data_IF_359043393837
#
_entry.id   IF_359043393837
#
_cell.length_a   1.000
_cell.length_b   1.000
_cell.length_c   1.000
_cell.angle_alpha   90.00
_cell.angle_beta   90.00
_cell.angle_gamma   90.00
#
_symmetry.space_group_name_H-M   'P 1'
#
loop_
_entity.id
_entity.type
_entity.pdbx_description
1 polymer ?
#
# COMPACT_ATOMS: atom_id res chain seq x y z
N UNK A 1 -13.46 -2.21 -5.27
CA UNK A 1 -12.69 -1.68 -6.32
C UNK A 1 -12.40 -2.55 -7.37
N UNK A 2 -13.33 -2.52 -8.66
CA UNK A 2 -13.19 -3.66 -9.68
C UNK A 2 -11.44 -3.90 -10.20
N UNK A 3 -11.25 -2.71 -10.40
CA UNK A 3 -9.70 -2.47 -11.09
C UNK A 3 -8.48 -3.54 -10.22
N UNK A 4 -9.30 -3.62 -8.62
CA UNK A 4 -7.81 -4.50 -8.12
C UNK A 4 -8.56 -6.27 -8.19
N UNK A 5 -9.02 -6.76 -8.77
CA UNK A 5 -9.71 -7.89 -9.48
C UNK A 5 -8.63 -9.01 -9.68
N UNK A 6 -8.06 -8.04 -10.49
CA UNK A 6 -6.92 -9.31 -11.27
C UNK A 6 -5.70 -8.97 -10.55
N UNK A 7 -5.58 -8.26 -10.00
CA UNK A 7 -4.42 -8.16 -8.82
C UNK A 7 -4.31 -9.43 -7.96
N UNK A 8 -3.85 -10.39 -7.84
CA UNK A 8 -3.95 -11.58 -7.13
C UNK A 8 -3.41 -11.18 -5.29
N UNK A 9 -4.47 -10.99 -4.68
CA UNK A 9 -4.19 -10.65 -2.92
C UNK A 9 -4.14 -11.89 -2.54
N UNK A 10 -2.87 -12.12 -1.53
CA UNK A 10 -3.35 -13.23 -0.59
C UNK A 10 -2.85 -11.83 0.51
N UNK A 11 -3.64 -13.22 2.00
CA UNK A 11 -3.81 -12.18 3.39
C UNK A 11 -3.74 -13.14 4.20
N UNK A 12 -3.02 -13.00 5.39
CA UNK A 12 -2.83 -13.73 6.45
C UNK A 12 -2.73 -13.08 7.51
N UNK A 13 -3.27 -13.54 9.05
CA UNK A 13 -3.11 -12.49 10.24
C UNK A 13 -2.52 -13.35 11.22
N UNK A 14 -1.99 -13.02 11.99
CA UNK A 14 -1.21 -12.98 13.34
C UNK A 14 -1.63 -12.24 14.07
N UNK A 15 -2.20 -13.31 15.26
CA UNK A 15 -2.47 -12.95 16.46
C UNK A 15 -1.02 -12.47 17.47
N UNK A 16 -0.98 -11.58 18.16
CA UNK A 16 -0.12 -11.13 19.14
C UNK A 16 -1.10 -10.29 20.51
N UNK A 17 -0.01 -10.33 21.85
CA UNK A 17 -1.21 -10.63 22.89
C UNK A 17 -1.12 -8.84 23.19
N UNK A 18 -1.92 -8.24 22.10
CA UNK A 18 -2.23 -6.60 22.34
C UNK A 18 -3.45 -6.56 22.64
N UNK A 19 -4.24 -5.48 23.48
CA UNK A 19 -6.25 -5.55 23.37
C UNK A 19 -6.13 -4.86 22.53
N UNK A 20 -6.17 -3.72 21.87
CA UNK A 20 -6.33 -2.89 20.46
C UNK A 20 -5.42 -2.55 19.45
N UNK A 21 -5.74 -1.70 18.57
CA UNK A 21 -5.00 -1.51 17.76
C UNK A 21 -4.47 -3.05 16.81
N UNK A 22 -4.06 -2.78 15.28
CA UNK A 22 -3.37 -3.64 14.49
C UNK A 22 -2.46 -3.16 13.17
N UNK A 23 -2.10 -3.95 12.88
CA UNK A 23 -0.99 -3.52 11.56
C UNK A 23 -0.98 -4.06 10.34
N UNK A 24 -1.47 -3.64 9.19
CA UNK A 24 -1.32 -3.73 7.86
C UNK A 24 -0.23 -3.71 7.28
N UNK A 25 0.56 -4.67 6.79
CA UNK A 25 2.12 -5.06 6.39
C UNK A 25 1.35 -5.26 4.83
N UNK A 26 1.62 -4.28 4.03
CA UNK A 26 1.60 -4.93 2.26
C UNK A 26 2.59 -4.60 1.46
N UNK A 27 2.39 -5.80 1.08
CA UNK A 27 3.33 -6.25 0.16
C UNK A 27 3.58 -6.25 -1.35
N UNK A 28 3.65 -5.50 -2.25
CA UNK A 28 3.20 -5.15 -4.09
C UNK A 28 4.68 -5.32 -4.50
N UNK A 29 4.50 -5.96 -5.84
CA UNK A 29 5.31 -5.78 -6.76
C UNK A 29 5.13 -5.03 -8.37
N UNK A 30 5.93 -4.16 -8.46
CA UNK A 30 5.37 -3.13 -9.64
C UNK A 30 6.72 -3.66 -10.55
N UNK A 31 6.22 -3.89 -11.75
CA UNK A 31 6.87 -3.39 -12.88
C UNK A 31 7.15 -1.88 -13.13
N UNK A 32 8.66 -1.17 -12.81
CA UNK A 32 9.08 -0.05 -12.26
C UNK A 32 9.98 0.50 -13.91
N UNK A 33 9.63 1.33 -14.58
CA UNK A 33 10.41 2.24 -15.11
C UNK A 33 11.54 2.59 -14.63
N UNK A 34 12.74 2.87 -15.69
CA UNK A 34 14.42 3.30 -15.22
C UNK A 34 13.64 5.02 -15.91
N UNK A 35 14.10 5.57 -14.73
CA UNK A 35 14.51 7.30 -15.35
C UNK A 35 15.66 7.37 -16.38
N UNK A 36 16.65 8.40 -17.13
CA UNK A 36 17.61 8.27 -17.52
C UNK A 36 18.64 8.27 -17.20
N UNK A 37 18.59 8.09 -15.59
CA UNK A 37 19.94 7.50 -14.92
C UNK A 37 19.95 6.40 -14.78
N UNK A 38 18.97 5.75 -15.24
CA UNK A 38 19.06 3.59 -15.00
C UNK A 38 18.07 3.67 -13.33
N UNK A 39 17.85 4.75 -13.22
CA UNK A 39 17.03 4.45 -11.54
C UNK A 39 15.62 4.06 -11.43
N UNK A 40 15.05 3.80 -10.58
CA UNK A 40 13.80 3.38 -10.75
C UNK A 40 12.97 4.16 -10.46
N UNK A 41 12.11 4.66 -10.97
CA UNK A 41 10.60 5.20 -10.73
C UNK A 41 9.78 5.57 -9.46
N UNK A 42 9.77 3.98 -9.36
CA UNK A 42 8.51 3.90 -8.28
C UNK A 42 9.60 3.53 -7.00
N UNK A 43 9.58 4.47 -5.58
CA UNK A 43 10.13 4.40 -5.32
C UNK A 43 9.65 4.87 -3.77
N UNK A 44 10.01 4.76 -2.30
CA UNK A 44 9.26 4.56 -1.11
C UNK A 44 9.26 6.23 -1.21
N UNK A 45 10.11 6.80 -1.53
CA UNK A 45 9.47 8.74 -1.58
C UNK A 45 8.43 8.84 -2.32
N UNK A 46 8.23 8.27 -3.19
CA UNK A 46 7.06 8.57 -4.54
C UNK A 46 5.55 8.12 -3.73
N UNK A 47 6.11 6.60 -3.26
CA UNK A 47 4.75 6.17 -2.22
C UNK A 47 4.04 6.90 -1.23
N UNK A 48 5.01 7.43 -0.38
CA UNK A 48 5.13 7.80 0.61
C UNK A 48 4.29 9.53 0.16
N UNK A 49 4.90 9.99 -0.60
CA UNK A 49 4.13 10.69 -1.48
C UNK A 49 2.84 10.97 -1.89
N UNK A 50 2.44 10.37 -2.29
CA UNK A 50 1.13 9.52 -3.01
C UNK A 50 0.32 9.29 -1.32
N UNK A 51 0.43 9.05 -0.59
CA UNK A 51 -0.11 8.84 0.90
C UNK A 51 -0.66 10.19 1.25
N UNK A 52 0.82 10.79 1.35
CA UNK A 52 0.86 12.02 1.97
C UNK A 52 -0.33 13.17 1.38
N UNK A 53 -0.36 13.06 -0.04
CA UNK A 53 -1.32 14.14 -1.01
C UNK A 53 -3.21 13.68 -0.71
N UNK A 54 -2.84 12.13 -0.56
CA UNK A 54 -4.52 11.20 0.16
C UNK A 54 -4.60 11.92 1.21
N UNK A 55 -4.10 12.30 1.89
CA UNK A 55 -3.99 12.34 3.32
C UNK A 55 -4.36 13.97 3.78
N UNK A 56 -3.79 14.61 3.13
CA UNK A 56 -4.28 16.16 2.86
C UNK A 56 -5.14 16.79 1.93
N UNK A 57 -5.78 15.52 0.86
CA UNK A 57 -6.49 15.47 -0.15
C UNK A 57 -8.33 14.57 0.00
N UNK A 58 -8.62 14.34 -1.39
CA UNK A 58 -9.75 13.41 -1.33
C UNK A 58 -10.39 12.31 -0.01
N UNK A 59 -8.76 11.92 0.84
CA UNK A 59 -9.11 11.16 1.97
C UNK A 59 -8.93 11.59 3.20
N UNK A 60 -8.76 13.04 3.32
CA UNK A 60 -8.46 13.97 4.81
C UNK A 60 -9.60 13.40 5.75
N UNK A 61 -8.95 12.78 6.89
CA UNK A 61 -9.99 12.36 8.16
C UNK A 61 -10.27 11.12 8.04
N UNK A 62 -10.10 10.61 6.96
CA UNK A 62 -9.93 8.76 7.11
C UNK A 62 -8.48 8.51 6.63
N UNK A 63 -7.47 8.69 5.77
CA UNK A 63 -6.46 8.62 5.73
C UNK A 63 -5.40 9.56 6.29
N UNK A 64 -4.45 8.93 7.45
CA UNK A 64 -3.84 10.07 8.06
C UNK A 64 -2.04 9.72 7.67
N UNK A 65 -1.23 10.35 7.56
CA UNK A 65 -0.07 10.06 7.24
C UNK A 65 1.30 10.46 8.13
N UNK A 66 2.12 9.85 8.35
CA UNK A 66 2.72 10.42 9.68
C UNK A 66 4.37 9.60 8.96
N UNK A 67 5.70 10.52 9.80
CA UNK A 67 6.98 10.22 9.33
C UNK A 67 7.07 9.85 10.95
N UNK A 68 6.60 9.73 11.80
CA UNK A 68 6.95 9.12 13.34
C UNK A 68 7.43 7.35 12.87
N UNK A 69 7.96 7.03 13.75
CA UNK A 69 8.15 5.58 13.98
C UNK A 69 7.11 5.36 15.71
N UNK A 70 6.21 4.89 14.94
CA UNK A 70 5.06 4.54 16.05
C UNK A 70 4.96 3.26 16.74
N UNK A 71 4.78 3.48 17.69
CA UNK A 71 4.05 1.95 18.21
C UNK A 71 2.71 1.67 18.67
N UNK A 72 2.14 0.46 18.79
CA UNK A 72 0.38 0.22 18.69
C UNK A 72 -0.31 1.16 19.68
N UNK A 73 0.36 2.30 20.93
CA UNK A 73 -0.42 2.59 22.28
C UNK A 73 -0.45 4.20 21.48
N UNK A 74 0.16 4.72 20.34
CA UNK A 74 0.15 5.85 19.95
C UNK A 74 -0.80 5.90 18.95
N UNK A 75 -1.42 4.80 18.65
CA UNK A 75 -2.82 4.57 18.10
C UNK A 75 -3.99 4.36 18.32
N UNK A 76 -4.42 4.18 19.88
CA UNK A 76 -5.35 4.12 20.14
C UNK A 76 -6.55 4.83 20.15
N UNK A 77 -7.37 4.75 19.79
CA UNK A 77 -8.71 6.02 20.05
C UNK A 77 -8.25 6.80 18.79
N UNK A 78 -7.31 6.93 17.68
CA UNK A 78 -6.97 7.80 16.52
C UNK A 78 -8.43 7.20 15.59
N UNK A 79 -8.91 8.47 15.30
CA UNK A 79 -10.48 8.55 14.65
C UNK A 79 -9.96 8.76 12.93
N UNK A 80 -8.85 7.30 12.72
CA UNK A 80 -8.76 7.39 11.11
C UNK A 80 -8.81 6.03 11.00
N UNK A 81 -9.57 5.47 9.22
CA UNK A 81 -9.33 4.74 8.64
C UNK A 81 -8.33 3.36 8.71
N UNK A 82 -6.90 4.56 8.64
CA UNK A 82 -5.79 3.70 8.37
C UNK A 82 -4.46 5.37 8.55
N UNK A 83 -3.82 4.75 9.45
CA UNK A 83 -2.63 5.25 9.98
C UNK A 83 -1.25 5.02 8.84
N UNK A 84 -1.09 5.59 7.73
CA UNK A 84 0.03 5.17 7.03
C UNK A 84 1.50 5.58 7.63
N UNK A 85 2.14 4.21 7.74
CA UNK A 85 3.71 5.03 8.42
C UNK A 85 4.75 4.94 7.58
N UNK A 86 5.25 5.68 7.09
CA UNK A 86 5.88 6.55 6.33
C UNK A 86 7.38 6.41 6.37
N UNK A 87 7.68 6.11 8.03
CA UNK A 87 9.08 6.11 8.23
C UNK A 87 9.88 4.68 8.06
N UNK A 88 8.57 3.71 7.84
CA UNK A 88 9.33 2.28 7.86
C UNK A 88 9.18 1.85 6.13
N UNK A 89 8.19 2.59 5.72
CA UNK A 89 7.64 2.72 4.09
C UNK A 89 9.49 2.45 3.07
N UNK A 90 9.28 1.12 2.47
CA UNK A 90 10.54 0.62 1.64
C UNK A 90 10.31 -0.08 0.72
N UNK A 91 11.27 0.39 -0.22
CA UNK A 91 11.03 -0.27 -1.76
C UNK A 91 12.35 -1.11 -2.05
N UNK A 92 12.60 -2.18 -2.51
CA UNK A 92 14.32 -2.22 -3.21
C UNK A 92 13.45 -2.86 -4.85
N UNK A 93 14.34 -2.59 -5.78
CA UNK A 93 14.36 -2.81 -7.27
C UNK A 93 15.07 -4.30 -7.27
N UNK A 94 14.68 -4.95 -7.96
CA UNK A 94 15.32 -6.35 -9.01
C UNK A 94 14.84 -6.14 -10.31
N UNK A 95 15.62 -7.32 -11.11
CA UNK A 95 15.45 -7.14 -12.15
C UNK A 95 15.19 -9.25 -13.09
N UNK A 96 13.95 -9.38 -13.23
CA UNK A 96 13.66 -10.53 -14.10
C UNK A 96 13.96 -10.81 -15.11
N UNK A 97 14.77 -11.22 -15.20
CA UNK A 97 15.43 -11.75 -16.61
C UNK A 97 14.63 -12.80 -17.07
N UNK A 98 14.07 -12.69 -18.16
CA UNK A 98 13.18 -13.64 -19.19
C UNK A 98 13.94 -14.73 -20.03
N UNK A 99 13.98 -16.00 -19.48
CA UNK A 99 14.51 -17.06 -20.22
C UNK A 99 13.97 -17.26 -22.19
N UNK A 100 15.29 -17.35 -22.93
CA UNK A 100 15.11 -17.63 -24.43
C UNK A 100 13.80 -18.21 -24.58
N UNK A 101 14.11 -19.45 -23.90
CA UNK A 101 12.67 -20.72 -24.14
C UNK A 101 11.17 -20.00 -23.86
N UNK A 102 10.91 -18.86 -22.83
CA UNK A 102 9.93 -18.46 -22.71
C UNK A 102 9.81 -17.50 -23.98
N UNK A 103 10.50 -16.89 -24.48
CA UNK A 103 10.00 -15.96 -25.68
C UNK A 103 9.96 -16.54 -26.74
N UNK A 104 10.31 -17.44 -26.70
CA UNK A 104 10.35 -18.54 -27.96
C UNK A 104 8.97 -19.30 -28.00
N UNK A 105 8.29 -19.36 -26.69
CA UNK A 105 6.69 -20.29 -26.02
C UNK A 105 6.38 -18.86 -26.51
N UNK A 106 6.40 -18.03 -26.26
CA UNK A 106 5.91 -16.84 -27.19
C UNK A 106 5.80 -15.93 -28.51
N UNK A 107 6.74 -16.70 -29.34
CA UNK A 107 6.73 -16.72 -30.61
C UNK A 107 7.28 -15.14 -30.70
N UNK A 108 8.43 -14.76 -29.69
CA UNK A 108 9.15 -13.39 -29.86
C UNK A 108 10.48 -13.92 -30.12
N UNK A 109 11.33 -12.86 -30.76
CA UNK A 109 12.71 -13.22 -31.06
C UNK A 109 13.50 -13.79 -29.38
N UNK A 110 14.40 -14.69 -29.55
CA UNK A 110 14.44 -15.14 -27.82
C UNK A 110 16.81 -14.62 -28.27
N UNK A 111 17.36 -13.97 -29.32
CA UNK A 111 18.45 -13.33 -29.66
C UNK A 111 18.99 -12.07 -28.37
N UNK A 112 17.92 -11.71 -28.00
CA UNK A 112 18.00 -10.95 -27.02
C UNK A 112 17.90 -10.80 -25.30
N UNK A 113 19.08 -10.23 -24.60
CA UNK A 113 18.60 -10.51 -23.00
C UNK A 113 17.32 -9.56 -22.73
N UNK A 114 16.58 -10.25 -22.07
CA UNK A 114 15.38 -9.35 -21.70
C UNK A 114 15.13 -9.01 -19.71
N UNK A 115 15.66 -8.03 -19.55
CA UNK A 115 15.50 -7.67 -18.48
C UNK A 115 14.07 -6.69 -18.42
N UNK A 116 13.28 -7.28 -16.72
CA UNK A 116 12.34 -6.67 -16.50
C UNK A 116 12.09 -6.09 -14.89
N UNK A 117 12.72 -4.81 -15.01
CA UNK A 117 13.02 -4.12 -13.77
C UNK A 117 11.24 -4.31 -12.93
N UNK A 118 12.02 -4.49 -11.65
CA UNK A 118 10.79 -4.75 -10.54
C UNK A 118 10.97 -3.90 -9.57
N UNK A 119 10.32 -3.83 -8.92
CA UNK A 119 10.20 -2.57 -7.20
C UNK A 119 9.31 -3.86 -6.41
N UNK A 120 9.89 -3.94 -5.53
CA UNK A 120 9.22 -4.79 -4.36
C UNK A 120 9.10 -3.35 -3.47
N UNK A 121 7.69 -3.13 -3.06
CA UNK A 121 7.20 -2.33 -1.98
C UNK A 121 7.03 -2.65 -0.74
N UNK A 122 7.46 -2.34 0.45
CA UNK A 122 6.69 -2.74 1.72
C UNK A 122 5.90 -1.48 2.40
N UNK A 123 4.60 -1.65 2.65
CA UNK A 123 4.05 -0.44 3.21
C UNK A 123 3.19 -1.20 4.27
N UNK A 124 3.40 0.18 5.15
CA UNK A 124 2.42 -0.37 6.69
C UNK A 124 1.40 0.60 7.36
N UNK A 125 0.11 0.12 7.64
CA UNK A 125 -0.59 1.03 8.02
C UNK A 125 -1.46 0.45 9.13
N UNK A 126 -0.98 0.99 10.33
CA UNK A 126 -1.85 1.06 11.31
C UNK A 126 -3.54 1.70 11.46
N UNK A 127 -4.43 0.53 12.57
CA UNK A 127 -5.31 1.26 11.92
C UNK A 127 -6.13 0.52 13.85
N UNK A 128 -7.04 0.94 14.66
CA UNK A 128 -7.70 0.94 16.18
C UNK A 128 -8.47 0.18 15.12
N UNK A 129 -8.67 -1.37 15.43
CA UNK A 129 -9.73 -2.28 15.16
C UNK A 129 -10.90 -2.21 15.79
N UNK A 130 -11.15 -1.62 16.83
CA UNK A 130 -12.33 -1.26 17.69
C UNK A 130 -13.11 0.33 17.14
N UNK A 131 -12.44 1.13 18.10
CA UNK A 131 -13.20 2.18 18.28
C UNK A 131 -12.70 3.59 17.79
N UNK A 132 -11.35 3.59 17.73
CA UNK A 132 -10.46 4.70 16.45
C UNK A 132 -11.31 4.86 15.16
N UNK A 133 -10.67 3.81 14.53
CA UNK A 133 -10.98 3.49 13.50
C UNK A 133 -12.36 3.23 12.64
N UNK A 134 -12.45 1.63 13.11
CA UNK A 134 -13.88 1.00 12.37
C UNK A 134 -15.20 1.90 12.85
N UNK A 135 -15.26 1.51 14.17
CA UNK A 135 -16.73 2.35 14.92
C UNK A 135 -16.89 3.59 14.26
N UNK A 136 -16.01 4.27 14.14
CA UNK A 136 -15.74 5.65 14.07
C UNK A 136 -16.51 5.92 12.26
N UNK A 137 -15.92 5.36 11.38
CA UNK A 137 -16.21 4.95 10.03
C UNK A 137 -17.62 4.52 9.49
N UNK A 138 -17.73 3.45 10.42
CA UNK A 138 -19.18 3.40 10.26
C UNK A 138 -20.14 4.34 10.78
N UNK A 139 -20.14 5.00 11.75
CA UNK A 139 -20.59 6.40 12.12
C UNK A 139 -20.76 7.49 11.32
N UNK A 140 -19.38 7.52 10.55
CA UNK A 140 -19.30 8.52 9.61
C UNK A 140 -20.49 8.07 8.14
N UNK A 141 -20.17 7.24 7.56
CA UNK A 141 -20.95 6.11 6.23
C UNK A 141 -22.93 5.94 6.88
N UNK A 142 -22.94 6.26 8.46
CA UNK A 142 -24.33 5.93 8.50
C UNK A 142 -24.96 7.79 8.77
N UNK A 143 -24.45 8.65 8.80
CA UNK A 143 -24.61 10.35 8.83
C UNK A 143 -24.63 10.30 6.84
N UNK A 144 -23.51 9.95 6.33
CA UNK A 144 -23.72 9.66 4.81
C UNK A 144 -24.73 9.21 4.08
N UNK A 145 -25.32 8.13 4.63
CA UNK A 145 -26.31 7.63 3.99
C UNK A 145 -27.69 8.48 4.42
N UNK A 146 -28.16 8.86 5.68
CA UNK A 146 -28.81 9.51 6.16
C UNK A 146 -29.10 10.85 5.37
N UNK A 147 -27.88 11.86 5.11
CA UNK A 147 -27.87 12.91 4.53
C UNK A 147 -28.62 12.84 2.96
N UNK A 148 -28.28 11.77 2.38
CA UNK A 148 -28.68 11.46 0.98
C UNK A 148 -29.58 10.56 0.59
N UNK A 149 -30.66 10.39 1.50
CA UNK A 149 -31.78 9.60 1.60
C UNK A 149 -33.19 10.41 0.99
N UNK A 150 -32.53 11.95 0.90
CA UNK A 150 -33.98 12.75 0.27
C UNK A 150 -33.71 12.86 -1.11
#
# INVERSE_FOLDING_TARGET
>A
LPEIQRVGFMADSVRIPTNTVSLIILNMTFHTPLDDAGEPVITHLLLNDIYRKAAEGSQKGLLVYTDRQNVSSDLIGVPAAVVIEGHESHTRTGFINLPPETLESLGLPSDAEVQIPVTHAKLFGWYDNEYGSYVNCLGELTNYIANNMG
#
